data_IF_792133319672
#
_entry.id   IF_792133319672
#
_cell.length_a   1.000
_cell.length_b   1.000
_cell.length_c   1.000
_cell.angle_alpha   90.00
_cell.angle_beta   90.00
_cell.angle_gamma   90.00
#
_symmetry.space_group_name_H-M   'P 1'
#
loop_
_entity.id
_entity.type
_entity.pdbx_description
1 polymer ?
#
# COMPACT_ATOMS: atom_id res chain seq x y z
N UNK A 1 -6.27 33.26 5.19
CA UNK A 1 -6.40 34.85 4.55
C UNK A 1 -4.93 35.72 5.21
N UNK A 2 -4.68 36.76 4.77
CA UNK A 2 -4.40 37.95 4.60
C UNK A 2 -4.56 38.88 5.91
N UNK A 3 -3.01 38.83 6.94
CA UNK A 3 -3.40 39.76 7.88
C UNK A 3 -4.11 40.73 8.24
N UNK A 4 -4.20 41.77 6.61
CA UNK A 4 -4.88 42.63 6.39
C UNK A 4 -6.66 42.53 6.63
N UNK A 5 -6.55 41.23 5.98
CA UNK A 5 -8.30 41.16 5.84
C UNK A 5 -8.78 40.67 6.76
N UNK A 6 -8.08 40.14 8.34
CA UNK A 6 -8.56 39.44 9.59
C UNK A 6 -8.52 40.82 10.26
N UNK A 7 -7.71 41.33 10.43
CA UNK A 7 -7.76 43.33 10.73
C UNK A 7 -9.26 43.53 10.61
N UNK A 8 -9.23 43.48 9.16
CA UNK A 8 -11.14 44.49 8.83
C UNK A 8 -12.01 43.94 9.41
N UNK A 9 -11.90 41.55 9.07
CA UNK A 9 -13.01 41.33 10.08
C UNK A 9 -13.25 41.70 11.13
N UNK A 10 -12.06 41.76 12.07
CA UNK A 10 -12.03 41.71 13.56
C UNK A 10 -12.70 43.52 13.88
N UNK A 11 -12.68 44.30 12.98
CA UNK A 11 -12.97 45.69 13.32
C UNK A 11 -14.44 45.62 12.72
N UNK A 12 -14.87 44.89 12.20
CA UNK A 12 -15.91 44.68 11.72
C UNK A 12 -16.97 44.02 12.31
N UNK A 13 -16.41 42.65 13.00
CA UNK A 13 -17.41 42.20 13.88
C UNK A 13 -17.48 43.15 15.25
N UNK A 14 -16.44 43.74 15.52
CA UNK A 14 -16.43 44.92 16.70
C UNK A 14 -17.33 45.70 16.75
N UNK A 15 -17.38 46.42 15.06
CA UNK A 15 -18.50 47.33 15.57
C UNK A 15 -20.43 46.51 15.11
N UNK A 16 -20.26 45.45 14.89
CA UNK A 16 -21.62 45.03 14.89
C UNK A 16 -22.19 44.88 16.49
N UNK A 17 -21.16 44.11 17.41
CA UNK A 17 -21.61 43.72 18.77
C UNK A 17 -21.58 44.91 19.54
N UNK A 18 -20.85 46.12 19.55
CA UNK A 18 -21.33 47.12 19.81
C UNK A 18 -22.38 47.69 19.86
N UNK A 19 -23.00 47.80 18.36
CA UNK A 19 -24.49 48.02 17.92
C UNK A 19 -25.43 47.60 18.60
N UNK A 20 -25.07 46.46 19.46
CA UNK A 20 -26.15 45.42 19.96
C UNK A 20 -26.62 45.74 21.38
N UNK A 21 -27.65 45.79 21.82
CA UNK A 21 -28.17 45.93 22.95
C UNK A 21 -27.41 45.06 24.38
N UNK A 22 -27.44 45.41 25.22
CA UNK A 22 -26.50 44.52 26.65
C UNK A 22 -27.28 43.01 26.48
N UNK A 23 -28.64 42.84 26.50
CA UNK A 23 -29.11 41.73 26.15
C UNK A 23 -28.87 40.55 25.20
N UNK A 24 -28.79 41.55 23.78
CA UNK A 24 -28.47 40.62 22.38
C UNK A 24 -27.23 40.26 22.86
N UNK A 25 -26.01 41.48 23.41
CA UNK A 25 -24.70 40.72 23.38
C UNK A 25 -24.45 39.80 24.44
N UNK A 26 -25.34 39.62 24.95
CA UNK A 26 -25.14 38.43 26.48
C UNK A 26 -25.50 37.49 25.62
N UNK A 27 -26.54 36.80 24.87
CA UNK A 27 -27.24 35.97 23.92
C UNK A 27 -26.52 35.83 22.90
N UNK A 28 -25.74 36.71 22.28
CA UNK A 28 -24.48 35.98 21.40
C UNK A 28 -23.15 35.45 21.78
N UNK A 29 -23.15 35.93 22.82
CA UNK A 29 -21.86 35.31 23.26
C UNK A 29 -22.48 34.04 24.18
N UNK A 30 -23.19 33.67 24.56
CA UNK A 30 -23.98 32.23 25.25
C UNK A 30 -24.30 31.45 23.49
N UNK A 31 -24.36 31.89 22.54
CA UNK A 31 -24.52 31.05 21.41
C UNK A 31 -23.39 30.45 20.80
N UNK A 32 -22.53 31.62 20.97
CA UNK A 32 -20.75 31.10 20.43
C UNK A 32 -20.46 30.34 21.62
N UNK A 33 -20.69 30.67 22.74
CA UNK A 33 -20.10 29.63 23.93
C UNK A 33 -20.34 28.08 24.13
N UNK A 34 -22.23 27.74 23.45
CA UNK A 34 -22.77 26.93 23.43
C UNK A 34 -22.14 26.02 21.89
N UNK A 35 -22.03 26.80 20.85
CA UNK A 35 -21.15 26.28 19.61
C UNK A 35 -20.46 25.63 19.92
N UNK A 36 -19.30 26.36 20.32
CA UNK A 36 -17.99 25.84 20.96
C UNK A 36 -17.73 24.57 22.14
N UNK A 37 -18.48 24.81 22.64
CA UNK A 37 -18.61 23.72 23.91
C UNK A 37 -19.11 22.35 22.98
N UNK A 38 -20.93 22.22 22.23
CA UNK A 38 -21.04 21.33 21.29
C UNK A 38 -19.90 20.85 20.66
N UNK A 39 -19.06 21.59 19.82
CA UNK A 39 -17.91 21.18 18.49
C UNK A 39 -17.24 20.89 19.79
N UNK A 40 -16.45 20.77 21.00
CA UNK A 40 -15.16 20.05 20.97
C UNK A 40 -16.15 19.14 22.25
N UNK A 41 -17.15 18.87 22.63
CA UNK A 41 -17.74 17.59 23.08
C UNK A 41 -17.56 16.56 22.25
N UNK A 42 -18.48 17.05 20.58
CA UNK A 42 -18.93 16.49 19.10
C UNK A 42 -17.32 15.78 19.07
N UNK A 43 -16.02 17.04 19.05
CA UNK A 43 -14.82 16.43 18.44
C UNK A 43 -14.09 15.20 19.41
N UNK A 44 -14.63 15.50 21.01
CA UNK A 44 -13.75 14.48 21.96
C UNK A 44 -14.57 13.26 21.76
N UNK A 45 -15.95 13.12 21.72
CA UNK A 45 -16.30 11.97 21.25
C UNK A 45 -16.45 11.54 20.29
N UNK A 46 -15.93 12.25 19.06
CA UNK A 46 -15.64 11.01 17.63
C UNK A 46 -14.45 10.70 17.92
N UNK A 47 -13.42 11.20 18.92
CA UNK A 47 -12.07 10.60 19.64
C UNK A 47 -11.99 9.20 19.96
N UNK A 48 -12.93 9.45 20.92
CA UNK A 48 -13.22 7.99 22.21
C UNK A 48 -14.17 6.70 21.24
N UNK A 49 -15.29 7.36 20.25
CA UNK A 49 -16.18 5.88 19.53
C UNK A 49 -14.70 5.29 18.59
N UNK A 50 -13.73 5.37 18.48
CA UNK A 50 -12.99 4.83 17.24
C UNK A 50 -12.08 3.71 17.74
N UNK A 51 -11.73 3.42 19.06
CA UNK A 51 -11.61 2.15 20.10
C UNK A 51 -12.57 0.84 19.89
N UNK A 52 -13.19 0.66 18.66
CA UNK A 52 -13.62 -0.73 18.48
C UNK A 52 -11.88 -1.76 18.39
N UNK A 53 -12.04 -2.38 19.74
CA UNK A 53 -11.20 -3.70 19.60
C UNK A 53 -11.63 -4.71 17.99
N UNK A 54 -11.32 -3.78 17.21
CA UNK A 54 -11.03 -4.53 15.80
C UNK A 54 -10.17 -5.88 15.75
N UNK A 55 -10.88 -6.88 15.71
CA UNK A 55 -9.96 -8.33 15.87
C UNK A 55 -8.82 -8.46 14.97
N UNK A 56 -7.97 -8.03 15.47
CA UNK A 56 -6.06 -7.86 14.59
C UNK A 56 -6.35 -9.27 13.93
N UNK A 57 -6.21 -9.23 12.82
CA UNK A 57 -5.93 -10.40 11.58
C UNK A 57 -4.40 -10.79 11.45
N UNK A 58 -3.86 -11.98 12.07
CA UNK A 58 -3.22 -12.80 12.16
C UNK A 58 -2.72 -13.30 11.53
N UNK A 59 -1.54 -13.72 10.33
CA UNK A 59 -1.05 -14.41 10.06
C UNK A 59 0.66 -14.56 9.66
N UNK A 60 0.75 -15.84 9.98
CA UNK A 60 2.41 -16.31 10.10
C UNK A 60 2.97 -17.38 9.00
N UNK A 61 2.17 -18.12 8.66
CA UNK A 61 2.43 -18.74 7.39
C UNK A 61 1.59 -18.74 6.20
N UNK A 62 1.84 -19.80 5.60
CA UNK A 62 1.06 -19.96 4.38
C UNK A 62 -0.44 -20.17 4.26
N UNK A 63 -0.47 -21.07 4.98
CA UNK A 63 -2.01 -21.57 5.60
C UNK A 63 -2.50 -21.13 5.85
N UNK A 64 -2.23 -20.14 6.83
CA UNK A 64 -3.07 -19.56 7.21
C UNK A 64 -3.43 -17.94 6.36
N UNK A 65 -2.67 -17.07 5.49
CA UNK A 65 -2.62 -16.32 4.11
C UNK A 65 -3.77 -16.65 3.34
N UNK A 66 -3.68 -18.24 3.17
CA UNK A 66 -4.75 -18.30 2.05
C UNK A 66 -6.29 -19.00 2.38
N UNK A 67 -6.10 -18.51 3.93
CA UNK A 67 -7.97 -18.68 4.38
C UNK A 67 -8.11 -17.25 4.36
N UNK A 68 -7.67 -16.24 3.76
CA UNK A 68 -8.15 -14.61 4.12
C UNK A 68 -9.07 -14.53 3.07
N UNK A 69 -9.39 -13.81 2.53
CA UNK A 69 -10.98 -13.00 1.30
C UNK A 69 -10.66 -12.26 1.34
N UNK A 70 -10.77 -11.33 0.18
CA UNK A 70 -11.35 -10.28 -0.15
C UNK A 70 -12.46 -9.89 -0.02
N UNK A 71 -13.35 -8.76 0.73
CA UNK A 71 -14.52 -8.41 0.91
C UNK A 71 -15.14 -7.78 -0.08
N UNK A 72 -14.63 -7.66 -1.21
CA UNK A 72 -15.41 -7.46 -2.25
C UNK A 72 -15.55 -5.56 -2.05
N UNK A 73 -14.30 -5.00 -1.41
CA UNK A 73 -14.60 -3.57 -1.67
C UNK A 73 -13.24 -2.95 -2.26
N UNK A 74 -13.28 -1.15 -2.48
CA UNK A 74 -12.08 -0.99 -3.02
C UNK A 74 -11.10 -1.22 -2.74
N UNK A 75 -10.74 -1.66 -1.42
CA UNK A 75 -9.26 -2.25 -0.92
C UNK A 75 -9.12 -3.48 -1.08
N UNK A 76 -7.78 -3.55 -1.54
CA UNK A 76 -7.07 -5.14 -2.35
C UNK A 76 -5.95 -5.21 -1.56
N UNK A 77 -6.43 -5.20 0.21
CA UNK A 77 -5.13 -5.41 0.73
C UNK A 77 -6.14 -6.45 2.30
N UNK A 78 -5.37 -6.76 3.29
CA UNK A 78 -5.44 -6.63 4.81
C UNK A 78 -4.23 -6.11 5.16
N UNK A 79 -4.73 -5.46 6.64
CA UNK A 79 -3.52 -5.81 7.67
C UNK A 79 -3.34 -6.77 8.05
N UNK A 80 -2.02 -6.99 8.51
CA UNK A 80 -1.42 -8.48 9.23
C UNK A 80 -1.28 -7.91 10.60
N UNK A 81 -0.86 -8.16 11.76
CA UNK A 81 -0.31 -7.78 13.25
C UNK A 81 -0.66 -6.47 13.22
N UNK A 82 -1.99 -5.78 12.55
CA UNK A 82 -1.95 -4.46 12.96
C UNK A 82 -1.32 -3.51 12.23
N UNK A 83 -0.56 -3.81 10.75
CA UNK A 83 0.24 -2.93 9.53
C UNK A 83 1.26 -3.13 10.32
N UNK A 84 1.58 -3.83 11.27
CA UNK A 84 3.40 -3.77 12.26
C UNK A 84 3.84 -4.71 11.49
N UNK A 85 5.12 -4.51 10.71
CA UNK A 85 6.22 -6.01 10.63
C UNK A 85 6.98 -6.67 11.32
N UNK A 86 7.07 -7.55 11.51
CA UNK A 86 8.05 -8.96 12.34
C UNK A 86 9.19 -9.20 12.06
N UNK A 87 9.64 -8.14 11.12
CA UNK A 87 11.25 -8.13 11.34
C UNK A 87 11.95 -8.15 12.17
N UNK A 88 12.70 -9.15 12.59
CA UNK A 88 13.40 -9.44 14.40
C UNK A 88 14.75 -8.32 14.12
N UNK A 89 15.45 -7.85 15.45
CA UNK A 89 16.60 -7.38 14.89
C UNK A 89 17.45 -7.66 14.39
N UNK A 90 17.72 -8.94 14.18
CA UNK A 90 19.11 -9.69 13.46
C UNK A 90 18.24 -9.16 11.82
N UNK A 91 17.20 -9.14 11.57
CA UNK A 91 16.92 -9.00 10.26
C UNK A 91 17.70 -7.34 9.83
N UNK A 92 17.11 -6.32 10.42
CA UNK A 92 17.15 -5.25 10.42
C UNK A 92 19.04 -4.70 10.89
N UNK A 93 19.49 -5.51 10.85
CA UNK A 93 21.04 -5.18 11.44
C UNK A 93 21.84 -4.79 10.02
N UNK A 94 22.45 -3.75 10.11
CA UNK A 94 23.26 -2.81 9.14
C UNK A 94 24.37 -3.99 8.81
N UNK A 95 24.32 -4.56 7.45
CA UNK A 95 26.28 -4.46 7.02
C UNK A 95 26.77 -3.81 6.53
N UNK A 96 27.74 -3.98 7.42
CA UNK A 96 29.03 -2.54 7.98
C UNK A 96 29.78 -2.64 5.91
N UNK A 97 29.33 -3.01 5.27
CA UNK A 97 29.72 -3.06 3.65
C UNK A 97 28.81 -2.82 2.46
N UNK A 98 27.64 -2.82 2.94
CA UNK A 98 26.48 -2.10 1.52
C UNK A 98 25.61 -1.63 2.43
N UNK A 99 25.29 -0.51 2.25
CA UNK A 99 24.03 0.49 2.38
C UNK A 99 22.84 -0.06 1.50
N UNK A 100 22.56 -0.89 0.67
CA UNK A 100 21.56 -1.68 -0.69
C UNK A 100 22.02 -3.17 -0.55
N UNK A 101 20.83 -3.89 -0.61
CA UNK A 101 21.01 -5.33 -1.43
C UNK A 101 19.92 -5.60 -1.67
N UNK A 102 19.59 -6.72 -2.70
CA UNK A 102 18.04 -7.37 -2.93
C UNK A 102 18.52 -8.84 -3.02
N UNK A 103 17.85 -9.25 -2.73
CA UNK A 103 17.80 -10.88 -3.13
C UNK A 103 16.57 -11.61 -3.29
N UNK A 104 16.54 -12.54 -4.38
CA UNK A 104 15.92 -13.17 -4.82
C UNK A 104 15.61 -14.54 -4.35
N UNK A 105 14.94 -15.29 -4.00
CA UNK A 105 15.04 -16.50 -3.57
C UNK A 105 14.92 -17.33 -4.89
N UNK A 106 15.62 -19.07 -5.38
CA UNK A 106 14.94 -19.50 -6.43
C UNK A 106 14.03 -19.72 -6.36
N UNK A 107 13.76 -20.02 -7.95
CA UNK A 107 12.26 -20.11 -8.59
C UNK A 107 11.83 -21.43 -7.63
N UNK A 108 10.74 -21.62 -7.74
CA UNK A 108 10.69 -23.90 -7.22
C UNK A 108 10.46 -24.43 -8.49
N UNK A 109 10.06 -25.96 -8.13
CA UNK A 109 9.86 -26.77 -9.55
C UNK A 109 8.99 -26.52 -10.33
N UNK A 110 7.99 -25.20 -10.12
CA UNK A 110 6.70 -24.90 -10.81
C UNK A 110 7.23 -23.49 -11.79
N UNK A 111 8.81 -23.07 -11.70
CA UNK A 111 9.24 -21.65 -12.16
C UNK A 111 8.32 -20.38 -11.77
N UNK A 112 7.61 -20.44 -10.39
CA UNK A 112 7.31 -19.98 -9.63
C UNK A 112 8.28 -19.02 -8.85
N UNK A 113 8.13 -17.25 -8.94
CA UNK A 113 8.99 -16.59 -8.09
C UNK A 113 8.52 -17.15 -6.72
N UNK A 114 9.76 -16.88 -5.47
CA UNK A 114 9.47 -16.80 -4.33
C UNK A 114 9.77 -15.66 -3.57
N UNK A 115 10.17 -15.47 -2.32
CA UNK A 115 10.26 -14.33 -1.33
C UNK A 115 11.91 -13.42 -1.94
N UNK A 116 11.33 -12.11 -2.40
CA UNK A 116 12.20 -11.03 -2.37
C UNK A 116 12.34 -10.55 -1.03
N UNK A 117 13.89 -10.41 -1.01
CA UNK A 117 14.29 -9.45 0.55
C UNK A 117 15.03 -7.99 -0.17
N UNK A 118 15.13 -7.34 0.51
CA UNK A 118 15.52 -5.73 0.27
C UNK A 118 15.94 -5.31 1.55
N UNK A 119 17.07 -4.64 1.74
CA UNK A 119 17.34 -3.42 1.90
C UNK A 119 17.94 -2.25 0.47
N UNK A 120 16.32 -1.31 0.80
CA UNK A 120 16.84 0.04 -0.08
C UNK A 120 17.14 1.36 0.64
N UNK A 121 18.19 1.95 -0.59
CA UNK A 121 18.81 3.02 -0.17
C UNK A 121 18.47 4.17 -1.14
N UNK A 122 18.57 5.58 -0.33
CA UNK A 122 18.45 6.58 -1.13
C UNK A 122 19.10 6.72 -2.27
N UNK A 123 20.21 6.35 -2.29
CA UNK A 123 21.21 6.61 -3.20
C UNK A 123 21.46 5.45 -4.22
N UNK A 124 20.55 4.43 -4.11
CA UNK A 124 20.65 3.67 -4.75
C UNK A 124 19.07 3.95 -5.76
N UNK A 125 17.89 4.75 -5.05
CA UNK A 125 16.70 4.68 -5.52
C UNK A 125 17.21 5.66 -6.68
N UNK A 126 17.91 7.05 -6.03
CA UNK A 126 18.05 7.82 -6.91
C UNK A 126 18.92 7.62 -8.21
N UNK A 127 19.60 6.68 -8.04
CA UNK A 127 20.51 6.51 -9.60
C UNK A 127 19.25 5.30 -10.22
N UNK A 128 18.46 4.89 -9.79
CA UNK A 128 17.55 3.92 -10.93
C UNK A 128 16.52 5.44 -11.50
N UNK A 129 15.74 5.17 -10.40
CA UNK A 129 14.91 6.61 -10.74
C UNK A 129 15.21 7.69 -11.88
N UNK A 130 16.54 8.14 -12.73
CA UNK A 130 17.14 8.83 -13.49
C UNK A 130 17.25 7.85 -14.60
N UNK A 131 16.81 6.19 -14.31
CA UNK A 131 17.11 5.79 -15.63
C UNK A 131 15.84 5.22 -16.21
N UNK A 132 16.15 5.76 -17.72
CA UNK A 132 14.82 5.46 -19.11
C UNK A 132 14.86 3.56 -18.24
N UNK A 133 13.26 3.46 -17.91
CA UNK A 133 12.60 1.97 -17.70
C UNK A 133 12.96 1.10 -18.94
N UNK A 134 13.52 0.16 -19.49
CA UNK A 134 13.60 -0.64 -20.40
C UNK A 134 12.21 -1.95 -20.51
N UNK A 135 11.93 -1.98 -21.59
CA UNK A 135 10.72 -3.06 -21.93
C UNK A 135 10.84 -4.02 -20.84
N UNK A 136 10.42 -4.95 -20.39
CA UNK A 136 10.19 -6.06 -19.66
C UNK A 136 10.08 -6.84 -21.05
N UNK A 137 10.87 -7.83 -20.93
CA UNK A 137 11.36 -9.12 -21.65
C UNK A 137 10.78 -10.43 -21.45
N UNK A 138 10.22 -10.73 -20.10
CA UNK A 138 9.60 -12.01 -20.04
C UNK A 138 8.14 -11.71 -19.83
N UNK A 139 7.71 -13.03 -19.83
CA UNK A 139 6.55 -13.12 -19.40
C UNK A 139 6.48 -13.92 -17.80
N UNK A 140 6.22 -14.19 -16.30
CA UNK A 140 5.90 -14.60 -15.86
C UNK A 140 4.65 -16.20 -15.85
N UNK A 141 5.65 -16.99 -15.03
CA UNK A 141 4.31 -18.56 -14.88
C UNK A 141 2.65 -18.10 -14.95
N UNK A 142 2.12 -18.77 -15.59
CA UNK A 142 0.74 -18.14 -16.05
C UNK A 142 -0.24 -17.92 -16.43
N UNK A 143 1.41 -16.87 -17.61
CA UNK A 143 0.61 -15.60 -18.56
C UNK A 143 -0.28 -16.27 -19.78
N UNK A 144 0.43 -17.68 -20.37
CA UNK A 144 -0.17 -18.46 -21.17
C UNK A 144 -0.91 -19.99 -20.76
N UNK A 145 -1.78 -20.00 -21.73
CA UNK A 145 -1.73 -21.32 -21.39
C UNK A 145 -2.74 -22.36 -22.29
N UNK A 146 -2.30 -23.19 -22.65
CA UNK A 146 -2.45 -23.83 -23.65
C UNK A 146 -2.06 -23.28 -25.34
N UNK A 147 -0.89 -22.58 -25.12
CA UNK A 147 -0.34 -21.47 -26.20
C UNK A 147 -0.96 -20.13 -26.57
N UNK A 148 -2.22 -20.05 -25.65
CA UNK A 148 -3.16 -18.65 -25.82
C UNK A 148 -2.94 -18.05 -24.51
N UNK A 149 -2.22 -16.51 -24.56
CA UNK A 149 -2.09 -15.78 -23.32
C UNK A 149 -3.68 -15.65 -22.53
N UNK A 150 -3.82 -15.24 -21.62
CA UNK A 150 -4.45 -15.10 -20.65
C UNK A 150 -4.81 -13.72 -20.77
N UNK A 151 -3.52 -12.87 -20.70
CA UNK A 151 -3.24 -11.53 -20.88
C UNK A 151 -4.78 -11.32 -21.10
N UNK A 152 -5.70 -10.91 -21.52
CA UNK A 152 -6.95 -10.43 -22.36
C UNK A 152 -7.43 -9.06 -21.62
N UNK A 153 -8.28 -7.83 -22.93
CA UNK A 153 -8.76 -6.79 -22.18
C UNK A 153 -9.58 -7.08 -21.11
N UNK A 154 -9.85 -5.76 -20.47
CA UNK A 154 -10.80 -5.60 -19.30
C UNK A 154 -10.92 -4.00 -19.26
N UNK A 155 -12.20 -3.70 -18.81
CA UNK A 155 -12.50 -2.68 -17.96
C UNK A 155 -12.10 -2.44 -16.37
N UNK A 156 -11.33 -1.54 -15.89
CA UNK A 156 -11.39 -1.21 -14.53
C UNK A 156 -11.14 0.10 -14.40
N UNK A 157 -12.38 0.64 -13.52
CA UNK A 157 -12.69 1.61 -13.31
C UNK A 157 -13.11 2.64 -14.66
N UNK A 158 -13.79 1.96 -15.48
CA UNK A 158 -14.22 2.72 -16.76
C UNK A 158 -13.09 2.77 -18.11
N UNK A 159 -11.58 2.32 -17.39
CA UNK A 159 -10.67 2.45 -18.17
C UNK A 159 -10.36 1.53 -19.27
N UNK A 160 -10.31 1.03 -20.52
CA UNK A 160 -9.61 -0.48 -20.97
C UNK A 160 -7.95 -0.23 -20.31
N UNK A 161 -8.20 -1.51 -19.80
CA UNK A 161 -7.04 -1.59 -19.70
C UNK A 161 -6.60 -3.64 -20.03
N UNK A 162 -5.13 -4.55 -19.70
CA UNK A 162 -5.43 -5.49 -19.61
C UNK A 162 -5.55 -6.16 -18.32
N UNK A 163 -5.92 -7.59 -17.80
CA UNK A 163 -6.59 -8.29 -17.01
C UNK A 163 -5.38 -8.04 -15.88
N UNK A 164 -3.54 -8.46 -16.85
CA UNK A 164 -2.73 -9.07 -16.28
C UNK A 164 -1.63 -7.57 -16.35
N UNK A 165 -0.97 -7.38 -15.24
CA UNK A 165 0.45 -6.86 -15.11
C UNK A 165 1.71 -8.02 -14.93
N UNK A 166 2.70 -7.76 -15.32
CA UNK A 166 4.10 -8.53 -14.98
C UNK A 166 4.84 -7.89 -13.60
N UNK A 167 3.96 -8.41 -12.68
CA UNK A 167 4.02 -7.41 -11.46
C UNK A 167 5.54 -8.17 -10.47
N UNK A 168 6.51 -6.73 -10.04
CA UNK A 168 7.43 -7.28 -9.47
C UNK A 168 7.13 -7.22 -8.26
N UNK A 169 8.19 -8.15 -7.54
CA UNK A 169 8.01 -8.60 -6.23
C UNK A 169 8.66 -7.37 -5.36
N UNK A 170 10.05 -6.91 -6.26
CA UNK A 170 10.26 -5.76 -5.71
C UNK A 170 10.25 -4.98 -6.73
N UNK A 171 9.91 -3.73 -7.36
CA UNK A 171 9.65 -2.96 -7.69
C UNK A 171 11.03 -1.84 -9.31
N UNK A 172 10.74 -2.14 -9.99
CA UNK A 172 11.70 -1.85 -10.81
C UNK A 172 12.67 -0.37 -9.89
N UNK A 173 11.27 0.77 -9.52
CA UNK A 173 12.58 1.55 -8.95
C UNK A 173 13.09 1.58 -7.63
N UNK A 174 13.18 0.37 -7.39
CA UNK A 174 13.89 -0.03 -5.87
C UNK A 174 14.83 -0.84 -6.30
N UNK A 175 15.09 -1.90 -7.35
CA UNK A 175 15.89 -2.91 -7.85
C UNK A 175 16.18 -2.15 -9.45
N UNK A 176 16.44 -1.89 -10.21
CA UNK A 176 16.56 -1.82 -11.58
C UNK A 176 16.90 -3.37 -12.20
N UNK A 177 15.85 -4.16 -11.29
CA UNK A 177 15.38 -5.13 -11.61
C UNK A 177 14.09 -5.11 -13.15
N UNK A 178 14.71 -5.25 -14.68
CA UNK A 178 13.97 -5.30 -15.31
C UNK A 178 12.66 -6.27 -15.60
N UNK A 179 12.81 -7.62 -15.07
CA UNK A 179 11.63 -8.52 -15.19
C UNK A 179 12.59 -9.99 -15.02
N UNK A 180 13.31 -10.36 -14.09
CA UNK A 180 14.09 -11.36 -13.93
C UNK A 180 12.75 -12.52 -13.52
N UNK A 181 12.53 -13.80 -14.65
CA UNK A 181 12.43 -14.67 -13.86
C UNK A 181 11.62 -14.49 -12.38
N UNK A 182 12.82 -14.23 -11.44
CA UNK A 182 13.08 -14.46 -9.75
C UNK A 182 12.60 -13.64 -8.97
N UNK A 183 11.77 -12.42 -9.58
CA UNK A 183 11.13 -11.36 -9.69
C UNK A 183 10.11 -10.82 -9.84
N UNK A 184 9.35 -11.70 -10.71
CA UNK A 184 8.01 -11.37 -11.55
C UNK A 184 6.56 -12.85 -11.34
N UNK A 185 5.49 -12.02 -11.08
CA UNK A 185 4.34 -13.01 -11.14
C UNK A 185 3.19 -12.06 -11.98
N UNK A 186 2.80 -13.29 -12.44
CA UNK A 186 1.20 -13.06 -13.37
C UNK A 186 0.17 -12.51 -12.29
N UNK A 187 0.11 -11.16 -11.99
CA UNK A 187 -0.14 -10.30 -11.17
C UNK A 187 -1.51 -9.34 -11.82
N UNK A 188 -2.97 -9.37 -11.24
CA UNK A 188 -4.20 -8.77 -11.34
C UNK A 188 -3.45 -7.25 -12.09
N UNK A 189 -4.59 -6.68 -12.32
CA UNK A 189 -4.51 -4.93 -12.58
C UNK A 189 -4.67 -4.46 -10.91
N UNK A 190 -5.48 -5.19 -10.57
CA UNK A 190 -5.94 -4.46 -9.13
C UNK A 190 -4.97 -4.61 -8.42
N UNK A 191 -4.89 -5.86 -7.93
CA UNK A 191 -3.55 -6.21 -6.95
C UNK A 191 -2.30 -5.89 -7.72
N UNK A 192 -1.76 -5.12 -8.75
CA UNK A 192 -0.89 -4.47 -9.53
C UNK A 192 -0.78 -3.00 -8.48
N UNK A 193 -2.17 -2.26 -8.89
CA UNK A 193 -1.99 -0.83 -8.86
C UNK A 193 -3.74 -0.90 -8.98
N UNK A 194 -4.36 -0.43 -7.89
CA UNK A 194 -3.24 0.61 -6.40
C UNK A 194 -2.91 -0.45 -5.48
N UNK A 195 -3.24 -2.10 -5.51
CA UNK A 195 -2.98 -2.94 -4.73
C UNK A 195 -1.74 -2.92 -3.97
N UNK A 196 -0.70 -3.32 -4.57
CA UNK A 196 0.91 -3.01 -4.09
C UNK A 196 1.63 -1.55 -4.27
N UNK A 197 1.49 -0.93 -5.35
CA UNK A 197 1.57 0.15 -5.69
C UNK A 197 1.76 0.98 -4.40
N UNK A 198 0.34 1.48 -3.75
CA UNK A 198 -0.20 2.54 -3.05
C UNK A 198 1.04 1.90 -1.57
N UNK A 199 1.46 0.97 -1.48
CA UNK A 199 2.52 0.90 -0.52
C UNK A 199 3.66 0.71 -1.20
N UNK A 200 4.60 0.39 -2.11
CA UNK A 200 5.62 0.62 -2.99
C UNK A 200 5.86 2.56 -2.99
N UNK A 201 4.56 3.06 -3.04
CA UNK A 201 4.59 5.08 -3.00
C UNK A 201 5.04 5.16 -1.62
N UNK A 202 4.56 4.61 -0.53
CA UNK A 202 4.55 4.90 0.95
C UNK A 202 6.65 4.53 1.32
N UNK A 203 6.92 3.65 0.72
CA UNK A 203 8.52 3.18 1.14
C UNK A 203 9.03 4.30 -0.25
N UNK A 204 9.00 4.44 -1.30
CA UNK A 204 9.16 5.49 -1.89
C UNK A 204 9.35 6.70 -1.48
N UNK A 205 8.49 7.62 -0.95
CA UNK A 205 8.33 8.54 0.11
C UNK A 205 9.45 8.70 1.13
N UNK A 206 9.30 7.90 1.94
CA UNK A 206 10.82 7.60 3.17
C UNK A 206 12.00 7.42 2.29
N UNK A 207 12.19 6.78 1.39
CA UNK A 207 13.33 6.81 0.20
C UNK A 207 13.57 8.24 -0.21
N UNK A 208 12.74 9.08 -0.25
CA UNK A 208 13.07 10.44 -1.22
C UNK A 208 13.21 11.91 -0.04
N UNK A 209 12.08 11.31 0.91
CA UNK A 209 12.11 12.52 1.45
C UNK A 209 12.81 12.57 2.81
N UNK A 210 12.70 11.11 3.49
CA UNK A 210 13.62 10.85 4.78
C UNK A 210 14.69 10.80 4.45
N UNK A 211 15.13 9.92 3.50
CA UNK A 211 16.75 9.46 3.17
C UNK A 211 16.91 8.45 4.16
N UNK A 212 15.90 7.65 4.70
CA UNK A 212 16.14 6.60 5.65
C UNK A 212 16.50 5.22 4.62
N UNK A 213 16.94 4.46 5.50
CA UNK A 213 17.15 2.86 4.38
C UNK A 213 15.61 1.99 5.28
N UNK A 214 15.35 1.21 4.65
CA UNK A 214 13.74 0.18 4.02
C UNK A 214 14.39 -0.63 4.58
N UNK A 215 14.27 -1.66 5.28
CA UNK A 215 14.22 -3.24 5.22
C UNK A 215 12.86 -4.04 4.63
N UNK A 216 13.22 -4.30 3.36
CA UNK A 216 11.62 -4.83 2.49
C UNK A 216 11.41 -6.14 2.43
N UNK A 217 10.62 -6.72 2.04
CA UNK A 217 9.97 -8.53 2.25
C UNK A 217 8.77 -8.08 1.29
N UNK A 218 8.88 -9.26 0.24
CA UNK A 218 7.56 -9.61 -0.49
C UNK A 218 8.09 -11.34 -0.42
N UNK A 219 6.22 -11.62 -0.41
CA UNK A 219 6.37 -12.71 -0.50
C UNK A 219 4.75 -13.29 -1.15
N UNK A 220 5.17 -14.56 -2.34
CA UNK A 220 4.13 -14.90 -2.95
C UNK A 220 2.82 -15.38 -2.24
N UNK A 221 2.25 -15.68 -1.99
CA UNK A 221 1.38 -16.66 -1.49
C UNK A 221 0.37 -17.69 -2.71
N UNK A 222 1.25 -18.73 -2.75
CA UNK A 222 0.40 -19.90 -3.59
C UNK A 222 -0.43 -21.08 -3.00
N UNK A 223 -1.30 -21.68 -3.47
CA UNK A 223 -2.38 -22.45 -2.84
C UNK A 223 -1.78 -23.93 -3.89
N UNK A 224 -1.01 -24.47 -3.24
CA UNK A 224 -0.42 -26.00 -3.93
C UNK A 224 0.05 -25.88 -5.08
N UNK A 225 -0.40 -26.65 -6.47
CA UNK A 225 0.38 -26.65 -7.85
C UNK A 225 -0.38 -25.10 -8.47
N UNK A 226 -1.03 -23.93 -7.84
CA UNK A 226 -1.59 -22.93 -8.26
C UNK A 226 -0.08 -21.57 -9.12
N UNK A 227 -0.23 -21.56 -10.38
CA UNK A 227 0.75 -20.98 -11.17
C UNK A 227 1.02 -19.39 -10.53
N UNK A 228 -0.20 -19.07 -10.43
CA UNK A 228 -0.46 -17.88 -9.87
C UNK A 228 -0.25 -17.52 -8.04
N UNK A 229 0.06 -16.18 -7.74
CA UNK A 229 -0.10 -16.23 -6.27
C UNK A 229 -1.49 -15.89 -5.98
N UNK A 230 -1.97 -16.45 -4.75
CA UNK A 230 -3.54 -15.87 -4.22
C UNK A 230 -3.09 -14.68 -3.94
N UNK A 231 -2.32 -14.18 -3.22
CA UNK A 231 -2.11 -12.59 -3.04
C UNK A 231 -0.69 -12.62 -2.78
N UNK A 232 0.10 -11.33 -2.56
CA UNK A 232 1.23 -10.98 -1.76
C UNK A 232 1.49 -10.75 -0.82
N UNK A 233 2.35 -11.18 0.44
CA UNK A 233 2.41 -10.96 1.88
C UNK A 233 3.61 -10.01 1.64
N UNK A 234 3.45 -8.42 2.43
CA UNK A 234 4.47 -7.35 1.87
C UNK A 234 4.59 -7.24 3.42
N UNK A 235 5.83 -6.68 3.95
CA UNK A 235 6.39 -6.39 5.08
C UNK A 235 7.98 -5.21 4.30
N UNK A 236 7.69 -3.93 5.31
CA UNK A 236 8.54 -3.08 5.17
C UNK A 236 8.79 -2.27 6.40
N UNK A 237 9.50 -2.13 6.57
CA UNK A 237 10.37 -1.12 7.75
C UNK A 237 11.45 -0.36 7.62
N UNK A 238 11.33 1.08 7.87
CA UNK A 238 12.66 2.21 8.25
C UNK A 238 13.62 1.76 9.35
N UNK A 239 14.34 2.17 8.63
CA UNK A 239 15.74 1.46 9.97
C UNK A 239 16.08 2.05 10.60
N UNK A 240 16.36 3.36 10.70
CA UNK A 240 17.30 4.41 11.14
C UNK A 240 16.16 4.60 12.58
N UNK A 241 14.78 5.15 11.94
CA UNK A 241 13.50 5.66 13.40
C UNK A 241 12.86 4.48 13.81
N UNK A 242 13.38 3.57 13.27
CA UNK A 242 12.48 2.19 13.76
C UNK A 242 11.45 2.09 13.20
N UNK A 243 10.92 2.52 12.59
CA UNK A 243 9.74 2.53 11.74
C UNK A 243 9.07 3.30 11.74
N UNK A 244 9.09 4.35 12.13
CA UNK A 244 7.98 6.07 12.35
C UNK A 244 8.02 6.25 11.20
N UNK A 245 8.47 6.44 10.47
CA UNK A 245 8.27 6.64 8.77
C UNK A 245 7.44 5.73 8.17
N UNK A 246 7.63 4.55 7.97
CA UNK A 246 7.25 3.69 7.68
C UNK A 246 7.39 2.08 8.61
N UNK A 247 6.16 1.38 9.04
CA UNK A 247 5.79 -0.26 9.31
C UNK A 247 4.74 -0.43 8.91
N UNK A 248 5.08 -1.15 7.60
CA UNK A 248 4.22 -1.94 6.52
C UNK A 248 4.23 -3.56 6.75
N UNK A 249 3.20 -4.06 7.24
CA UNK A 249 2.63 -5.68 6.99
C UNK A 249 1.32 -5.93 6.62
N UNK A 250 1.28 -6.23 5.66
CA UNK A 250 -0.20 -6.68 4.33
C UNK A 250 -0.34 -7.84 3.55
N UNK A 251 -1.44 -8.03 3.46
CA UNK A 251 -1.54 -9.38 2.44
C UNK A 251 -2.78 -8.58 1.50
N UNK A 252 -1.80 -8.52 -0.08
CA UNK A 252 -2.23 -7.82 -1.17
C UNK A 252 -3.02 -9.02 -1.79
N UNK A 253 -4.74 -8.79 -1.83
CA UNK A 253 -4.84 -10.00 -2.91
C UNK A 253 -4.83 -10.03 -4.36
N UNK A 254 -4.51 -11.17 -4.91
CA UNK A 254 -4.20 -11.37 -6.58
C UNK A 254 -5.58 -11.44 -7.15
N UNK A 255 -6.46 -10.53 -7.17
CA UNK A 255 -8.07 -10.54 -7.37
C UNK A 255 -8.00 -9.29 -8.44
N UNK A 256 -9.57 -9.36 -9.25
CA UNK A 256 -9.44 -8.40 -10.20
C UNK A 256 -11.19 -8.14 -10.04
N UNK A 257 -11.44 -6.97 -9.78
CA UNK A 257 -12.98 -6.99 -9.72
C UNK A 257 -14.21 -7.26 -10.72
N UNK A 258 -15.03 -8.17 -10.63
CA UNK A 258 -16.04 -8.44 -11.92
C UNK A 258 -15.42 -9.76 -12.52
N UNK A 259 -14.06 -10.24 -12.01
CA UNK A 259 -13.23 -11.40 -12.68
C UNK A 259 -13.16 -12.29 -11.75
N UNK A 260 -13.28 -13.89 -12.48
CA UNK A 260 -13.04 -15.02 -11.92
C UNK A 260 -11.49 -15.60 -12.38
N UNK A 261 -10.78 -15.79 -11.69
CA UNK A 261 -9.17 -16.41 -11.60
C UNK A 261 -9.03 -17.74 -11.49
N UNK A 262 -8.69 -18.83 -12.38
CA UNK A 262 -8.33 -19.80 -12.16
C UNK A 262 -6.83 -19.93 -12.31
N UNK A 263 -6.58 -19.59 -10.43
CA UNK A 263 -5.04 -19.63 -10.18
C UNK A 263 -3.80 -20.82 -10.62
N UNK A 264 -4.55 -22.05 -11.08
CA UNK A 264 -3.82 -23.11 -11.44
C UNK A 264 -3.39 -23.12 -13.27
N UNK A 265 -4.55 -22.34 -13.61
CA UNK A 265 -4.22 -22.16 -15.46
C UNK A 265 -3.97 -20.60 -15.81
N UNK A 266 -3.96 -19.68 -14.66
CA UNK A 266 -4.20 -18.17 -15.12
C UNK A 266 -5.55 -17.57 -15.73
N UNK A 267 -6.31 -18.85 -15.94
CA UNK A 267 -7.60 -18.25 -17.22
C UNK A 267 -8.14 -17.16 -16.07
N UNK A 268 -8.49 -15.50 -16.99
CA UNK A 268 -9.91 -15.48 -16.47
C UNK A 268 -10.98 -15.46 -16.91
N UNK A 269 -12.12 -15.10 -16.21
CA UNK A 269 -13.87 -15.23 -16.68
C UNK A 269 -13.85 -14.13 -16.21
N UNK A 270 -14.70 -13.10 -16.71
CA UNK A 270 -15.66 -12.07 -16.67
C UNK A 270 -16.75 -13.11 -15.42
N UNK A 271 -17.25 -12.44 -14.29
CA UNK A 271 -18.40 -12.49 -13.99
C UNK A 271 -19.20 -11.59 -14.17
N UNK A 272 -20.41 -12.75 -14.55
CA UNK A 272 -21.83 -12.22 -15.03
C UNK A 272 -22.51 -11.28 -14.62
#
# INVERSE_FOLDING_TARGET
>A
MKKSDEKKLIKATEKVFKGLTKTQQLIAVLIVAVGFGTYYFVSQSTHEQSARQEKRITATDAAEFLTLNWDGSGKYYTEINGGRSTFTEADLKQNSQSDYWITFSKLDQLNRANQANARLSYTQYMKIKKMKRPRIPNNPVGWYYKGRSNNQDILFNNTPLTLYNRSHLIAWMFSGDVGSPKNLVTGTRAMNSPGMQDFETKISDVLYRDKLHVRYQVTPIYQYNELLPRGMYMMAKSVEDDGKACDINVYVFNIQPNYQIDYTTGVGQRLN
#
